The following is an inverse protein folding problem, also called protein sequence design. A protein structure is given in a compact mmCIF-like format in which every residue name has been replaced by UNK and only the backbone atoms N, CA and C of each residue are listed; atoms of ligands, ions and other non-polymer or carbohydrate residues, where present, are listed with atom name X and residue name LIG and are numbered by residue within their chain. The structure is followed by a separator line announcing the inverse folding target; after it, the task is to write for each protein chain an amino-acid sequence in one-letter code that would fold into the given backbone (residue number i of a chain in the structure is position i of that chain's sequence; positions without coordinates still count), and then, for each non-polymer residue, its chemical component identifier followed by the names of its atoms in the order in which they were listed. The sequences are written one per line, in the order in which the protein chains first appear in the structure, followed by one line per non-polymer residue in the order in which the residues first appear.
data_IF_839507337523
#
_entry.id   IF_839507337523
#
_cell.length_a   1.000
_cell.length_b   1.000
_cell.length_c   1.000
_cell.angle_alpha   90.00
_cell.angle_beta   90.00
_cell.angle_gamma   90.00
#
_symmetry.space_group_name_H-M   'P 1'
#
loop_
_entity.id
_entity.type
_entity.pdbx_description
1 polymer ?
#
# COMPACT_ATOMS: atom_id res chain seq x y z
N UNK A 1 5.48 -1.47 -11.24
CA UNK A 1 6.42 -1.28 -10.29
C UNK A 1 7.83 -1.54 -11.11
N UNK A 2 8.95 -0.45 -10.52
CA UNK A 2 10.28 -0.86 -10.72
C UNK A 2 10.78 -1.76 -9.25
N UNK A 3 11.42 -3.32 -9.65
CA UNK A 3 12.07 -3.86 -8.27
C UNK A 3 13.33 -3.76 -8.34
N UNK A 4 14.32 -4.23 -7.61
CA UNK A 4 15.85 -4.32 -7.42
C UNK A 4 15.78 -6.08 -6.69
N UNK A 5 16.28 -6.38 -7.54
CA UNK A 5 16.74 -7.51 -6.58
C UNK A 5 17.89 -7.71 -4.95
N UNK A 6 17.83 -8.77 -4.44
CA UNK A 6 18.64 -8.35 -3.06
C UNK A 6 19.60 -9.51 -3.61
N UNK A 7 21.05 -9.23 -3.35
CA UNK A 7 22.31 -9.75 -4.24
C UNK A 7 22.78 -10.97 -3.99
N UNK A 8 21.90 -11.58 -2.90
CA UNK A 8 21.44 -13.10 -2.98
C UNK A 8 21.18 -13.65 -3.52
N UNK A 9 21.18 -14.77 -4.29
CA UNK A 9 20.35 -16.40 -5.26
C UNK A 9 19.92 -17.00 -4.11
N UNK A 10 18.56 -16.41 -3.64
CA UNK A 10 17.81 -17.17 -2.77
C UNK A 10 16.81 -17.96 -3.85
N UNK A 11 16.82 -19.12 -4.01
CA UNK A 11 15.94 -19.49 -5.18
C UNK A 11 15.99 -19.50 -6.64
N UNK A 12 15.25 -19.98 -7.77
CA UNK A 12 15.52 -19.85 -8.96
C UNK A 12 15.95 -18.11 -9.29
N UNK A 13 15.14 -17.20 -9.05
CA UNK A 13 14.98 -15.89 -9.30
C UNK A 13 15.48 -15.14 -8.15
N UNK A 14 15.66 -15.36 -7.33
CA UNK A 14 16.20 -14.38 -6.50
C UNK A 14 15.20 -13.72 -5.51
N UNK A 15 15.28 -12.87 -4.36
CA UNK A 15 14.53 -12.54 -4.08
C UNK A 15 14.50 -10.72 -4.67
N UNK A 16 13.28 -10.18 -4.52
CA UNK A 16 13.83 -8.34 -5.05
C UNK A 16 12.40 -7.75 -3.99
N UNK A 17 12.76 -6.39 -4.03
CA UNK A 17 12.01 -5.40 -3.35
C UNK A 17 11.46 -4.37 -4.42
N UNK A 18 10.40 -3.25 -4.23
CA UNK A 18 9.87 -2.49 -4.79
C UNK A 18 10.77 -1.20 -4.68
N UNK A 19 11.39 -1.18 -5.52
CA UNK A 19 11.80 0.61 -5.24
C UNK A 19 11.39 1.89 -5.94
N UNK A 20 10.18 1.28 -6.87
CA UNK A 20 9.17 2.18 -7.49
C UNK A 20 8.06 1.74 -7.77
N UNK A 21 7.33 2.98 -7.90
CA UNK A 21 5.38 2.66 -8.14
C UNK A 21 4.96 3.38 -8.68
N UNK A 22 3.57 3.15 -9.20
CA UNK A 22 3.36 4.08 -10.30
C UNK A 22 1.68 3.32 -10.41
N UNK A 23 0.35 4.25 -9.98
CA UNK A 23 -0.89 3.33 -9.47
C UNK A 23 -1.92 4.53 -10.31
N UNK A 24 -2.33 4.30 -11.29
CA UNK A 24 -3.80 5.51 -11.58
C UNK A 24 -4.75 4.99 -11.22
N UNK A 25 -5.74 5.52 -10.82
CA UNK A 25 -7.41 5.61 -10.95
C UNK A 25 -8.20 5.98 -11.46
N UNK A 26 -8.80 5.41 -12.75
CA UNK A 26 -8.87 6.60 -13.87
C UNK A 26 -10.37 7.20 -13.69
N UNK A 27 -11.30 6.57 -12.80
CA UNK A 27 -12.23 7.01 -12.65
C UNK A 27 -12.52 8.37 -11.77
N UNK A 28 -11.42 8.09 -10.70
CA UNK A 28 -11.17 9.65 -9.98
C UNK A 28 -10.02 10.44 -10.38
N UNK A 29 -9.94 9.96 -11.22
CA UNK A 29 -8.60 10.82 -12.23
C UNK A 29 -7.12 11.00 -11.60
N UNK A 30 -6.82 9.75 -10.58
CA UNK A 30 -6.20 10.40 -9.54
C UNK A 30 -4.22 8.92 -9.78
N UNK A 31 -3.44 9.72 -9.81
CA UNK A 31 -2.16 9.10 -9.90
C UNK A 31 -1.08 9.20 -8.49
N UNK A 32 -0.90 7.90 -8.61
CA UNK A 32 -0.11 7.77 -6.99
C UNK A 32 1.36 7.53 -8.15
N UNK A 33 2.32 7.43 -7.33
CA UNK A 33 3.59 7.15 -7.64
C UNK A 33 4.59 7.47 -6.37
N UNK A 34 5.71 6.96 -6.41
CA UNK A 34 7.25 6.90 -5.49
C UNK A 34 8.04 6.25 -6.32
N UNK A 35 9.58 6.93 -5.80
CA UNK A 35 10.60 6.42 -6.08
C UNK A 35 11.29 6.09 -4.84
N UNK A 36 12.19 5.15 -4.95
CA UNK A 36 13.47 5.30 -3.58
C UNK A 36 13.98 6.84 -3.12
N UNK A 37 13.97 6.89 -2.04
CA UNK A 37 14.81 8.51 -1.30
C UNK A 37 13.66 9.99 -2.32
N UNK A 38 13.10 9.22 -3.09
CA UNK A 38 12.48 10.47 -3.68
C UNK A 38 11.04 10.37 -3.09
N UNK A 39 10.80 10.09 -2.07
CA UNK A 39 9.11 10.03 -1.59
C UNK A 39 7.90 9.80 -2.15
N UNK A 40 6.94 9.35 -1.85
CA UNK A 40 5.78 9.56 -2.26
C UNK A 40 4.71 10.18 -2.58
N UNK A 41 4.16 10.18 -3.62
CA UNK A 41 3.17 11.52 -4.28
C UNK A 41 1.35 11.33 -4.82
N UNK A 42 1.03 11.76 -4.56
CA UNK A 42 -0.56 11.93 -4.88
C UNK A 42 -0.32 13.46 -5.91
N UNK A 43 -0.92 12.97 -7.20
CA UNK A 43 -1.55 13.81 -8.60
C UNK A 43 -3.03 14.30 -8.51
N UNK A 44 -3.63 14.74 -7.78
CA UNK A 44 -5.50 14.72 -8.68
C UNK A 44 -5.13 15.47 -9.81
N UNK A 45 -6.51 15.54 -10.98
CA UNK A 45 -6.85 15.52 -11.99
C UNK A 45 -5.43 15.34 -13.02
N UNK A 46 -4.94 13.82 -12.75
CA UNK A 46 -3.82 13.54 -13.18
C UNK A 46 -3.25 13.53 -14.99
N UNK A 47 -5.12 13.61 -15.52
CA UNK A 47 -4.81 13.88 -17.28
C UNK A 47 -4.54 14.88 -17.65
N UNK A 48 -4.84 15.99 -17.12
CA UNK A 48 -4.87 18.07 -17.43
C UNK A 48 -3.47 18.00 -16.70
N UNK A 49 -2.51 17.71 -16.33
CA UNK A 49 -1.35 17.41 -15.93
C UNK A 49 -0.61 17.02 -16.76
N UNK A 50 0.58 17.70 -17.43
CA UNK A 50 2.03 17.48 -18.33
C UNK A 50 2.90 17.57 -17.60
N UNK A 51 3.91 17.16 -18.53
CA UNK A 51 5.46 17.58 -17.93
C UNK A 51 6.17 16.24 -17.63
N UNK A 52 7.10 16.26 -17.31
CA UNK A 52 8.12 15.37 -16.60
C UNK A 52 7.32 14.63 -15.16
N UNK A 53 8.44 13.77 -14.74
CA UNK A 53 8.16 12.90 -13.70
C UNK A 53 8.58 14.40 -12.37
N UNK A 54 9.48 14.92 -12.61
CA UNK A 54 10.07 15.73 -11.84
C UNK A 54 8.77 17.32 -11.96
N UNK A 55 8.40 17.23 -12.78
CA UNK A 55 7.45 18.86 -12.81
C UNK A 55 6.33 18.31 -12.45
N UNK A 56 6.08 16.73 -12.31
CA UNK A 56 4.81 16.26 -11.68
C UNK A 56 5.00 16.09 -10.42
N UNK A 57 6.64 15.91 -9.53
CA UNK A 57 6.64 15.71 -8.38
C UNK A 57 6.40 17.06 -7.61
N UNK A 58 6.99 18.19 -7.95
CA UNK A 58 6.97 19.66 -7.82
C UNK A 58 5.25 19.91 -7.53
N UNK A 59 4.79 19.61 -8.39
CA UNK A 59 3.25 20.19 -8.08
C UNK A 59 1.97 19.11 -7.76
N UNK A 60 2.67 17.84 -7.42
CA UNK A 60 1.90 16.93 -6.88
C UNK A 60 1.92 17.07 -4.89
N UNK A 61 0.97 16.41 -4.34
CA UNK A 61 1.18 16.54 -2.68
C UNK A 61 2.03 15.65 -2.42
N UNK A 62 2.72 15.52 -1.60
CA UNK A 62 3.41 14.93 -0.98
C UNK A 62 3.07 13.78 0.17
N UNK A 63 3.12 12.68 0.02
CA UNK A 63 2.30 11.58 0.76
C UNK A 63 3.38 11.29 2.38
N UNK A 64 2.41 11.01 3.54
CA UNK A 64 1.16 11.19 3.28
C UNK A 64 0.96 12.38 3.86
N UNK A 65 -0.73 12.84 3.73
CA UNK A 65 -0.77 14.08 3.75
C UNK A 65 -1.72 14.33 5.35
N UNK A 66 -0.98 14.87 5.98
CA UNK A 66 -1.60 15.35 7.65
C UNK A 66 -3.21 15.70 7.82
N UNK A 67 -3.48 13.95 8.17
CA UNK A 67 -5.39 14.48 8.45
C UNK A 67 -5.34 13.87 9.74
N UNK A 68 -6.11 14.25 10.29
CA UNK A 68 -7.11 14.13 11.69
C UNK A 68 -7.94 12.58 11.43
N UNK A 69 -7.79 11.71 11.95
CA UNK A 69 -8.27 10.85 12.14
C UNK A 69 -9.46 10.74 13.64
N UNK A 70 -10.86 10.66 13.22
CA UNK A 70 -11.67 10.53 14.95
C UNK A 70 -11.57 9.64 15.49
N UNK A 71 -11.05 8.43 14.83
CA UNK A 71 -10.71 7.17 15.22
C UNK A 71 -9.93 6.12 14.24
N UNK A 72 -9.32 5.05 15.13
CA UNK A 72 -8.47 4.23 14.65
C UNK A 72 -8.83 3.63 13.15
N UNK A 73 -8.52 4.07 12.22
CA UNK A 73 -9.03 3.61 10.27
C UNK A 73 -8.66 2.25 9.89
N UNK A 74 -9.40 1.41 9.57
CA UNK A 74 -9.26 0.13 9.07
C UNK A 74 -9.99 0.12 7.62
N UNK A 75 -8.46 -0.07 6.83
CA UNK A 75 -8.67 -0.47 5.67
C UNK A 75 -9.88 -2.07 5.34
N UNK A 76 -11.22 -2.25 5.22
CA UNK A 76 -11.80 -3.49 5.22
C UNK A 76 -13.24 -3.58 4.25
N UNK A 77 -13.69 -4.37 3.71
CA UNK A 77 -14.82 -4.68 3.35
C UNK A 77 -15.87 -4.14 4.08
N UNK A 78 -16.77 -3.47 4.16
CA UNK A 78 -18.06 -3.25 5.20
C UNK A 78 -18.90 -4.84 5.41
N UNK A 79 -19.40 -5.30 3.88
CA UNK A 79 -20.03 -6.36 3.75
C UNK A 79 -19.32 -8.05 4.11
N UNK A 80 -18.64 -8.21 4.11
CA UNK A 80 -17.46 -9.36 3.46
C UNK A 80 -16.50 -9.31 4.51
N UNK A 81 -16.36 -9.41 5.33
CA UNK A 81 -14.83 -10.10 6.26
C UNK A 81 -14.81 -11.61 6.50
N UNK A 82 -13.74 -11.68 6.43
CA UNK A 82 -13.21 -13.26 7.00
C UNK A 82 -12.64 -12.82 8.34
N UNK A 83 -12.93 -14.28 8.97
CA UNK A 83 -12.73 -14.43 10.55
C UNK A 83 -11.51 -13.58 10.79
N UNK A 84 -10.73 -13.88 10.12
CA UNK A 84 -9.36 -13.16 10.32
C UNK A 84 -9.03 -11.80 10.64
N UNK A 85 -10.41 -10.95 9.47
CA UNK A 85 -10.28 -9.78 9.56
C UNK A 85 -11.21 -9.58 10.71
N UNK A 86 -12.19 -9.96 11.08
CA UNK A 86 -12.76 -9.80 12.14
C UNK A 86 -12.23 -10.03 13.76
N UNK A 87 -11.81 -10.61 13.91
CA UNK A 87 -10.26 -10.94 14.87
C UNK A 87 -9.35 -9.69 15.07
N UNK A 88 -8.87 -9.45 14.11
CA UNK A 88 -7.96 -8.00 13.52
C UNK A 88 -8.52 -6.79 14.36
N UNK A 89 -9.83 -6.70 13.84
CA UNK A 89 -10.84 -5.03 14.21
C UNK A 89 -11.31 -5.32 15.78
N UNK A 90 -11.34 -6.39 16.37
CA UNK A 90 -11.66 -6.71 17.36
C UNK A 90 -10.74 -6.19 18.87
N UNK A 91 -9.16 -6.49 18.26
CA UNK A 91 -7.93 -6.56 18.39
C UNK A 91 -7.41 -5.29 18.58
N UNK A 92 -7.87 -4.49 17.29
CA UNK A 92 -7.44 -3.08 17.48
C UNK A 92 -8.45 -2.36 18.17
N UNK A 93 -10.08 -2.21 18.38
CA UNK A 93 -11.12 -1.75 19.43
C UNK A 93 -10.17 -1.96 20.67
N UNK A 94 -9.78 -3.20 21.01
CA UNK A 94 -9.26 -3.26 22.47
C UNK A 94 -8.23 -2.38 22.39
N UNK A 95 -7.19 -2.37 21.83
CA UNK A 95 -5.83 -1.45 21.71
C UNK A 95 -6.26 0.00 21.57
N UNK A 96 -7.15 0.48 20.99
CA UNK A 96 -7.43 2.02 20.55
C UNK A 96 -8.62 2.46 21.07
N UNK A 97 -9.64 1.88 21.45
CA UNK A 97 -11.33 2.04 21.99
C UNK A 97 -11.70 2.07 20.64
N UNK A 98 -12.02 3.27 19.95
CA UNK A 98 -12.84 3.34 18.66
C UNK A 98 -12.68 3.04 17.49
N UNK A 99 -12.93 2.00 16.22
CA UNK A 99 -12.45 1.63 15.11
C UNK A 99 -13.81 2.27 14.30
N UNK A 100 -13.03 2.84 12.98
CA UNK A 100 -13.61 3.46 11.97
C UNK A 100 -13.19 2.27 10.71
N UNK A 101 -13.93 1.72 10.14
CA UNK A 101 -13.98 1.29 8.51
C UNK A 101 -13.97 1.84 7.38
N UNK A 102 -13.24 1.66 6.51
CA UNK A 102 -13.03 2.85 5.38
C UNK A 102 -13.24 1.45 4.40
N UNK A 103 -13.78 1.91 3.32
CA UNK A 103 -13.57 0.70 1.64
C UNK A 103 -13.13 1.38 0.78
N UNK A 104 -12.10 0.93 -0.41
CA UNK A 104 -11.69 1.18 -1.50
C UNK A 104 -11.51 -0.10 -2.27
N UNK A 105 -11.81 -0.39 -3.70
CA UNK A 105 -11.21 -1.04 -4.44
C UNK A 105 -9.90 -1.17 -5.04
N UNK A 106 -9.75 -2.48 -5.23
CA UNK A 106 -8.10 -2.86 -6.14
C UNK A 106 -7.15 -2.10 -5.07
N UNK A 107 -5.77 -1.80 -5.28
CA UNK A 107 -5.01 -1.95 -4.63
C UNK A 107 -4.38 -0.61 -4.50
N UNK A 108 -5.62 0.43 -4.36
CA UNK A 108 -6.03 1.49 -4.09
C UNK A 108 -6.25 1.63 -2.34
N UNK A 109 -6.59 0.29 -2.53
CA UNK A 109 -6.70 0.17 -0.41
C UNK A 109 -5.10 0.35 0.25
N UNK A 110 -4.31 0.42 -0.75
CA UNK A 110 -2.52 0.11 -0.28
C UNK A 110 -2.49 2.18 -0.06
N UNK A 111 -2.47 2.57 -1.03
CA UNK A 111 -2.63 4.55 -1.46
C UNK A 111 -3.33 4.99 -0.05
N UNK A 112 -4.96 4.32 0.29
CA UNK A 112 -5.56 4.77 1.51
C UNK A 112 -4.69 4.94 2.46
N UNK A 113 -3.48 4.08 2.92
CA UNK A 113 -2.77 4.13 4.13
C UNK A 113 -1.44 5.30 3.93
N UNK A 114 -0.91 4.87 2.11
CA UNK A 114 0.10 5.65 2.25
C UNK A 114 -0.45 7.12 2.28
N UNK A 115 -1.55 7.46 1.96
CA UNK A 115 -2.21 9.24 2.00
C UNK A 115 -2.43 9.32 3.78
N UNK A 116 -2.52 8.41 4.40
CA UNK A 116 -2.75 8.85 5.78
C UNK A 116 -4.38 8.89 6.11
N UNK A 117 -5.09 8.35 5.30
CA UNK A 117 -6.64 8.10 5.16
C UNK A 117 -7.38 6.94 5.94
N UNK A 118 -6.29 6.10 6.22
CA UNK A 118 -6.24 5.13 7.24
C UNK A 118 -4.82 4.95 7.92
N UNK A 119 -5.27 4.03 9.26
CA UNK A 119 -3.78 3.89 10.00
C UNK A 119 -3.83 2.22 9.36
N UNK A 120 -3.90 1.37 8.89
CA UNK A 120 -3.93 0.05 8.53
C UNK A 120 -5.02 -0.86 7.71
N UNK A 121 -4.27 -1.82 7.05
CA UNK A 121 -4.89 -2.34 5.78
C UNK A 121 -5.00 -3.72 5.92
N UNK A 122 -5.18 -4.47 6.84
CA UNK A 122 -5.41 -5.81 6.77
C UNK A 122 -5.51 -6.80 5.54
N UNK A 123 -5.18 -7.63 4.89
CA UNK A 123 -5.37 -8.35 4.30
C UNK A 123 -5.36 -10.30 4.16
N UNK A 124 -6.28 -10.45 5.06
CA UNK A 124 -6.45 -11.87 4.82
C UNK A 124 -7.12 -12.63 3.85
N UNK A 125 -6.49 -12.45 2.18
CA UNK A 125 -6.97 -13.02 1.30
C UNK A 125 -5.92 -13.81 0.26
N UNK A 126 -6.26 -14.16 -0.62
CA UNK A 126 -5.23 -14.18 -1.41
C UNK A 126 -4.69 -13.09 -2.45
N UNK A 127 -3.58 -12.54 -2.97
CA UNK A 127 -3.55 -11.79 -3.85
C UNK A 127 -2.32 -11.89 -4.68
N UNK A 128 -1.61 -11.33 -5.64
CA UNK A 128 -0.43 -11.38 -6.17
C UNK A 128 0.31 -10.59 -6.32
N UNK A 129 1.57 -10.79 -6.70
CA UNK A 129 2.46 -10.05 -6.40
C UNK A 129 2.18 -8.69 -7.63
N UNK A 130 1.53 -8.72 -8.24
CA UNK A 130 1.42 -7.32 -9.60
C UNK A 130 -0.01 -6.90 -8.48
N UNK A 131 -0.44 -7.01 -7.35
CA UNK A 131 -1.66 -6.72 -6.66
C UNK A 131 -0.97 -5.49 -6.07
N UNK A 132 0.59 -5.66 -5.43
CA UNK A 132 0.76 -5.07 -4.21
C UNK A 132 2.02 -4.12 -4.93
N UNK A 133 2.94 -5.03 -5.66
CA UNK A 133 4.59 -4.27 -5.34
C UNK A 133 4.03 -2.80 -6.31
N UNK A 134 3.61 -2.28 -6.85
CA UNK A 134 3.56 -0.72 -6.99
C UNK A 134 3.44 -0.21 -5.21
N UNK A 135 1.85 -0.34 -4.93
CA UNK A 135 1.65 0.14 -4.00
C UNK A 135 2.41 -0.40 -2.29
N UNK A 136 2.78 -0.91 -1.99
CA UNK A 136 4.00 -1.37 -1.50
C UNK A 136 5.27 -0.59 -1.26
N UNK A 137 5.52 0.06 -2.98
CA UNK A 137 6.69 1.20 -2.70
C UNK A 137 6.09 2.08 -2.98
N UNK A 138 5.21 2.98 -3.14
CA UNK A 138 4.46 3.92 -2.56
C UNK A 138 4.07 3.88 -1.16
N UNK A 139 3.94 2.89 -0.59
CA UNK A 139 3.73 2.81 0.95
C UNK A 139 4.59 2.94 1.96
N UNK A 140 6.26 2.27 1.52
CA UNK A 140 7.49 2.59 1.97
C UNK A 140 7.74 3.84 1.97
N UNK A 141 7.59 4.75 0.91
CA UNK A 141 7.92 6.19 0.50
C UNK A 141 7.17 7.08 1.09
N UNK A 142 5.72 6.77 1.56
CA UNK A 142 4.96 7.59 2.35
C UNK A 142 5.29 7.16 3.97
N UNK A 143 6.42 6.61 4.67
CA UNK A 143 6.73 6.14 5.62
C UNK A 143 6.14 4.74 6.33
N UNK A 144 5.31 4.03 5.73
CA UNK A 144 4.42 2.94 5.91
C UNK A 144 4.80 2.12 5.56
N UNK A 145 4.52 0.52 5.84
CA UNK A 145 5.09 -0.68 5.84
C UNK A 145 4.28 -1.91 5.31
N UNK A 146 4.60 -2.68 4.38
CA UNK A 146 3.87 -3.70 4.02
C UNK A 146 4.24 -4.56 4.65
N UNK A 147 3.79 -5.24 5.29
CA UNK A 147 4.22 -6.82 5.75
C UNK A 147 3.89 -8.19 5.83
N UNK A 148 4.20 -8.98 5.45
CA UNK A 148 3.69 -10.45 5.52
C UNK A 148 3.93 -10.66 6.39
N UNK A 149 2.79 -11.39 7.18
CA UNK A 149 2.43 -12.15 8.31
C UNK A 149 3.34 -13.23 8.88
N UNK A 150 3.24 -13.78 7.86
CA UNK A 150 4.00 -15.10 7.98
C UNK A 150 5.46 -14.83 8.63
N UNK A 151 5.83 -14.14 7.90
CA UNK A 151 7.35 -13.99 8.40
C UNK A 151 7.67 -12.94 9.32
N UNK A 152 6.71 -11.88 9.46
CA UNK A 152 7.13 -10.62 10.41
C UNK A 152 7.99 -9.84 9.53
N UNK A 153 8.39 -9.62 8.30
CA UNK A 153 8.88 -9.15 7.49
C UNK A 153 8.20 -8.34 6.38
N UNK A 154 8.84 -7.20 5.87
CA UNK A 154 8.75 -6.61 4.53
C UNK A 154 8.61 -7.24 3.72
N UNK A 155 7.19 -7.51 2.80
CA UNK A 155 6.89 -8.54 1.92
C UNK A 155 7.76 -8.61 0.97
N UNK A 156 8.32 -9.91 0.40
CA UNK A 156 9.09 -9.42 -0.64
C UNK A 156 8.64 -10.56 -2.42
N UNK A 157 9.27 -10.40 -3.22
CA UNK A 157 8.65 -10.31 -4.72
C UNK A 157 9.41 -11.44 -5.69
N UNK A 158 8.77 -11.81 -6.63
CA UNK A 158 10.08 -12.37 -7.66
C UNK A 158 9.76 -14.10 -6.95
N UNK A 159 8.83 -14.54 -6.00
CA UNK A 159 9.35 -16.03 -5.66
C UNK A 159 8.56 -16.94 -6.68
N UNK A 160 9.25 -18.14 -6.09
CA UNK A 160 8.84 -19.00 -7.22
C UNK A 160 7.15 -19.43 -7.00
N UNK A 161 6.36 -18.99 -5.86
CA UNK A 161 4.67 -18.89 -6.47
C UNK A 161 4.90 -17.19 -6.14
N UNK A 162 3.90 -16.65 -7.21
CA UNK A 162 3.41 -15.39 -7.23
C UNK A 162 2.38 -14.96 -6.45
N UNK A 163 1.79 -15.98 -6.25
CA UNK A 163 1.04 -15.46 -4.69
C UNK A 163 1.20 -15.14 -3.59
N UNK A 164 0.57 -14.17 -2.85
CA UNK A 164 1.08 -13.35 -1.66
C UNK A 164 1.03 -14.33 -0.38
N UNK A 165 1.86 -14.19 0.47
CA UNK A 165 1.33 -14.45 2.28
C UNK A 165 0.49 -13.45 2.27
N UNK A 166 -0.96 -13.39 3.46
CA UNK A 166 -1.19 -12.79 3.94
C UNK A 166 -0.25 -11.51 4.67
N UNK A 167 -0.66 -10.05 4.49
CA UNK A 167 -0.59 -8.84 4.84
C UNK A 167 -0.92 -8.18 5.55
N UNK A 168 -0.37 -6.93 6.23
CA UNK A 168 -0.64 -5.82 6.80
C UNK A 168 0.00 -4.79 6.19
N UNK A 169 -0.51 -3.53 5.91
CA UNK A 169 -0.08 -2.45 5.17
C UNK A 169 -0.39 -1.19 6.73
N UNK A 170 0.24 -0.64 7.51
CA UNK A 170 0.71 0.86 8.51
C UNK A 170 1.63 1.04 8.68
#
# INVERSE_FOLDING_TARGET
ALMERDGQPQGPLGSARPISGVLYAPVKDQLFFAWQGGGAYRQNAATSKGGSAYERALSAERLPVPQALDAFTIVASRSHQSPETEAYIARMEQEHGKVSLTSMGSALKICLVAVGAADAYPRYAPTMEWDTAAGHAIANEAGKRLIDITTNEPMRYNKASLVNNWFIVQ
#
